data_IF_074631282752
#
_entry.id   IF_074631282752
#
_cell.length_a   1.000
_cell.length_b   1.000
_cell.length_c   1.000
_cell.angle_alpha   90.00
_cell.angle_beta   90.00
_cell.angle_gamma   90.00
#
_symmetry.space_group_name_H-M   'P 1'
#
loop_
_entity.id
_entity.type
_entity.pdbx_description
1 polymer ?
#
# COMPACT_ATOMS: atom_id res chain seq x y z
N UNK A 1 -8.11 19.30 -9.60
CA UNK A 1 -7.50 17.95 -9.21
C UNK A 1 -6.24 18.38 -8.67
N UNK A 2 -6.14 18.24 -7.55
CA UNK A 2 -5.01 18.86 -6.53
C UNK A 2 -3.66 18.28 -6.53
N UNK A 3 -2.96 18.40 -6.44
CA UNK A 3 -1.12 17.78 -6.12
C UNK A 3 -1.36 16.57 -5.63
N UNK A 4 -1.93 16.72 -4.07
CA UNK A 4 -2.30 15.76 -3.39
C UNK A 4 -2.94 14.27 -3.86
N UNK A 5 -3.83 14.64 -4.41
CA UNK A 5 -5.19 13.63 -5.31
C UNK A 5 -4.43 13.26 -6.24
N UNK A 6 -3.31 13.67 -6.95
CA UNK A 6 -2.28 13.05 -7.70
C UNK A 6 -1.38 12.31 -7.66
N UNK A 7 -0.72 12.48 -5.57
CA UNK A 7 0.17 11.49 -5.18
C UNK A 7 -0.38 10.70 -4.74
N UNK A 8 -1.41 10.42 -4.23
CA UNK A 8 -2.14 9.22 -3.78
C UNK A 8 -2.75 8.18 -5.00
N UNK A 9 -3.11 9.08 -6.20
CA UNK A 9 -3.10 7.95 -7.19
C UNK A 9 -2.08 7.29 -7.47
N UNK A 10 -1.16 8.23 -7.65
CA UNK A 10 -0.21 7.37 -7.99
C UNK A 10 0.55 6.51 -7.20
N UNK A 11 0.57 6.30 -5.96
CA UNK A 11 0.60 5.29 -5.08
C UNK A 11 -0.22 4.02 -4.88
N UNK A 12 -1.26 4.55 -5.58
CA UNK A 12 -2.49 3.61 -6.11
C UNK A 12 -1.96 2.61 -7.12
N UNK A 13 -1.52 3.29 -7.57
CA UNK A 13 -0.86 2.79 -9.18
C UNK A 13 0.62 1.76 -8.91
N UNK A 14 1.58 2.40 -7.85
CA UNK A 14 2.18 1.88 -7.59
C UNK A 14 2.28 0.66 -6.71
N UNK A 15 1.23 0.43 -5.97
CA UNK A 15 0.66 -0.96 -5.13
C UNK A 15 0.06 -1.87 -6.03
N UNK A 16 -1.00 -1.50 -7.64
CA UNK A 16 -1.40 -2.04 -8.29
C UNK A 16 -0.35 -2.87 -8.95
N UNK A 17 0.70 -1.71 -9.43
CA UNK A 17 1.57 -2.27 -10.56
C UNK A 17 2.73 -3.90 -9.58
N UNK A 18 2.66 -3.36 -8.37
CA UNK A 18 3.39 -4.43 -7.34
C UNK A 18 2.89 -5.90 -7.58
N UNK A 19 1.33 -5.36 -7.06
CA UNK A 19 0.54 -6.54 -6.91
C UNK A 19 0.38 -7.57 -8.49
N UNK A 20 0.50 -6.89 -9.43
CA UNK A 20 0.32 -7.53 -10.61
C UNK A 20 1.80 -8.16 -10.72
N UNK A 21 2.67 -7.75 -10.62
CA UNK A 21 3.58 -8.12 -10.86
C UNK A 21 4.46 -9.60 -9.96
N UNK A 22 3.47 -9.53 -8.96
CA UNK A 22 3.52 -10.79 -7.91
C UNK A 22 2.83 -11.60 -8.47
N UNK A 23 1.59 -11.64 -8.96
CA UNK A 23 0.53 -12.44 -9.46
C UNK A 23 1.24 -13.16 -10.57
N UNK A 24 1.85 -12.28 -11.73
CA UNK A 24 2.77 -12.84 -12.81
C UNK A 24 3.72 -13.85 -12.47
N UNK A 25 4.13 -13.02 -11.78
CA UNK A 25 5.25 -14.14 -10.75
C UNK A 25 4.88 -15.64 -10.27
N UNK A 26 3.46 -15.62 -9.50
CA UNK A 26 2.97 -16.83 -8.89
C UNK A 26 2.52 -17.54 -9.96
N UNK A 27 1.97 -16.94 -10.82
CA UNK A 27 1.45 -17.50 -12.10
C UNK A 27 2.51 -18.53 -12.82
N UNK A 28 3.74 -17.98 -13.38
CA UNK A 28 5.17 -18.41 -14.03
C UNK A 28 5.69 -19.54 -12.61
N UNK A 29 5.47 -19.48 -11.33
CA UNK A 29 6.19 -20.43 -10.55
C UNK A 29 5.56 -21.62 -10.72
N UNK A 30 3.43 -21.25 -10.77
CA UNK A 30 2.90 -22.32 -10.95
C UNK A 30 3.27 -23.32 -11.99
N UNK A 31 3.28 -22.71 -13.41
CA UNK A 31 3.58 -23.59 -14.66
C UNK A 31 4.94 -24.08 -14.44
N UNK A 32 6.19 -23.76 -13.63
CA UNK A 32 7.20 -24.70 -13.57
C UNK A 32 6.92 -25.80 -12.63
N UNK A 33 6.34 -25.50 -11.62
CA UNK A 33 5.70 -26.80 -10.77
C UNK A 33 4.71 -27.73 -11.29
N UNK A 34 4.29 -27.39 -12.32
CA UNK A 34 3.36 -27.85 -13.04
C UNK A 34 3.83 -29.13 -14.16
N UNK A 35 4.93 -28.38 -15.00
CA UNK A 35 5.82 -29.03 -16.10
C UNK A 35 7.18 -30.04 -15.43
N UNK A 36 7.59 -29.63 -13.10
CA UNK A 36 8.20 -30.61 -12.99
C UNK A 36 7.07 -31.91 -12.69
N UNK A 37 5.82 -31.70 -12.39
CA UNK A 37 4.86 -32.77 -11.74
C UNK A 37 5.16 -33.89 -13.15
N UNK A 38 4.55 -32.92 -14.02
CA UNK A 38 4.71 -33.79 -15.61
C UNK A 38 5.96 -34.54 -15.70
N UNK A 39 7.16 -33.87 -15.41
CA UNK A 39 8.37 -34.47 -15.91
C UNK A 39 8.44 -35.68 -14.89
N UNK A 40 7.94 -35.31 -13.51
CA UNK A 40 7.98 -36.35 -12.83
C UNK A 40 7.30 -37.52 -13.16
N UNK A 41 6.02 -37.37 -13.32
CA UNK A 41 5.16 -38.70 -13.87
C UNK A 41 5.30 -39.18 -15.31
N UNK A 42 5.95 -39.12 -15.96
CA UNK A 42 6.90 -39.18 -17.02
C UNK A 42 7.48 -40.17 -17.45
N UNK A 43 8.08 -39.87 -16.45
CA UNK A 43 9.69 -40.69 -15.94
C UNK A 43 9.31 -41.97 -14.80
N UNK A 44 8.45 -41.96 -14.17
CA UNK A 44 8.28 -43.01 -13.22
C UNK A 44 7.27 -44.43 -14.21
N UNK A 45 6.87 -43.89 -15.01
CA UNK A 45 6.31 -44.87 -16.14
C UNK A 45 7.67 -45.18 -17.66
N UNK A 46 8.78 -44.82 -17.24
CA UNK A 46 9.97 -45.30 -18.64
C UNK A 46 9.91 -46.91 -17.57
N UNK A 47 10.13 -47.95 -18.42
CA UNK A 47 10.47 -49.53 -18.25
C UNK A 47 12.01 -48.99 -18.44
N UNK A 48 12.42 -49.79 -19.27
CA UNK A 48 14.43 -50.17 -19.23
C UNK A 48 14.86 -48.60 -20.01
N UNK A 49 15.23 -47.99 -19.22
CA UNK A 49 16.02 -46.54 -19.15
C UNK A 49 17.43 -46.59 -19.86
N UNK A 50 17.72 -46.34 -21.00
CA UNK A 50 19.21 -46.19 -21.59
C UNK A 50 19.80 -44.60 -20.57
N UNK A 51 21.20 -45.20 -19.91
CA UNK A 51 21.99 -44.28 -19.14
C UNK A 51 21.97 -43.18 -19.49
N UNK A 52 21.95 -42.84 -21.08
CA UNK A 52 22.48 -41.47 -21.86
C UNK A 52 21.02 -40.88 -21.08
N UNK A 53 19.84 -41.50 -21.35
CA UNK A 53 18.81 -40.84 -21.62
C UNK A 53 18.36 -40.06 -19.55
N UNK A 54 18.97 -41.53 -18.95
CA UNK A 54 19.12 -40.92 -17.73
C UNK A 54 19.65 -39.64 -17.01
N UNK A 55 20.71 -39.91 -17.75
CA UNK A 55 21.90 -38.53 -17.18
C UNK A 55 21.01 -37.40 -17.79
N UNK A 56 20.64 -37.35 -19.23
CA UNK A 56 20.18 -35.98 -19.34
C UNK A 56 18.76 -35.89 -18.40
N UNK A 57 17.84 -36.93 -18.19
CA UNK A 57 17.01 -36.28 -17.36
C UNK A 57 17.15 -35.82 -16.14
N UNK A 58 18.30 -36.63 -15.42
CA UNK A 58 18.67 -35.80 -14.28
C UNK A 58 19.47 -34.58 -14.52
N UNK A 59 20.12 -33.96 -15.40
CA UNK A 59 20.51 -32.69 -15.63
C UNK A 59 19.32 -31.62 -15.76
N UNK A 60 18.69 -32.26 -16.37
CA UNK A 60 16.86 -31.42 -16.69
C UNK A 60 16.29 -31.40 -15.44
N UNK A 61 16.11 -32.11 -14.83
CA UNK A 61 15.59 -32.09 -13.46
C UNK A 61 16.02 -31.23 -12.18
N UNK A 62 17.96 -31.26 -12.36
CA UNK A 62 18.13 -30.58 -11.83
C UNK A 62 18.01 -28.57 -12.44
N UNK A 63 18.02 -28.82 -13.55
CA UNK A 63 17.75 -27.50 -14.02
C UNK A 63 16.56 -27.22 -13.22
N UNK A 64 15.72 -27.66 -13.31
CA UNK A 64 14.13 -27.33 -13.26
C UNK A 64 14.04 -27.23 -12.17
N UNK A 65 14.89 -27.96 -10.81
CA UNK A 65 14.33 -27.17 -9.39
C UNK A 65 15.23 -25.88 -9.23
N UNK A 66 16.60 -25.49 -9.87
CA UNK A 66 17.26 -24.46 -9.81
C UNK A 66 16.59 -23.33 -10.23
N UNK A 67 15.72 -22.97 -11.18
CA UNK A 67 14.80 -22.72 -11.89
C UNK A 67 12.98 -22.20 -10.99
N UNK A 68 13.31 -23.25 -10.38
CA UNK A 68 11.59 -23.19 -9.20
C UNK A 68 12.03 -22.50 -8.23
N UNK A 69 13.20 -23.02 -7.66
CA UNK A 69 14.23 -21.98 -6.69
C UNK A 69 14.10 -20.46 -6.64
N UNK A 70 14.69 -20.04 -8.11
CA UNK A 70 14.86 -18.79 -8.56
C UNK A 70 13.61 -17.96 -8.74
N UNK A 71 12.46 -18.25 -9.16
CA UNK A 71 11.38 -18.32 -9.04
C UNK A 71 10.47 -17.80 -7.87
N UNK A 72 10.75 -18.96 -6.83
CA UNK A 72 9.92 -18.51 -5.22
C UNK A 72 10.80 -17.84 -4.54
N UNK A 73 12.20 -17.45 -4.60
CA UNK A 73 12.67 -16.54 -4.16
C UNK A 73 12.66 -14.81 -4.78
N UNK A 74 11.93 -14.88 -5.99
CA UNK A 74 11.68 -13.49 -7.00
C UNK A 74 10.18 -13.29 -6.16
N UNK A 75 9.43 -14.53 -5.89
CA UNK A 75 7.99 -14.38 -5.59
C UNK A 75 7.84 -14.20 -4.22
N UNK A 76 8.78 -14.40 -3.63
CA UNK A 76 8.90 -13.97 -1.79
C UNK A 76 9.41 -12.71 -1.51
N UNK A 77 10.05 -12.04 -2.74
CA UNK A 77 10.85 -10.59 -2.78
C UNK A 77 9.78 -9.76 -3.07
N UNK A 78 8.94 -10.16 -4.25
CA UNK A 78 7.86 -9.66 -4.66
C UNK A 78 6.73 -9.32 -3.55
N UNK A 79 6.24 -10.60 -2.83
CA UNK A 79 5.68 -10.31 -1.49
C UNK A 79 5.84 -9.45 -0.60
N UNK A 80 7.31 -9.36 -0.07
CA UNK A 80 8.07 -8.30 0.56
C UNK A 80 8.19 -6.62 0.08
N UNK A 81 8.04 -6.40 -1.10
CA UNK A 81 7.75 -5.29 -1.59
C UNK A 81 6.21 -4.73 -2.16
N UNK A 82 5.17 -6.03 -2.04
CA UNK A 82 4.19 -5.31 -1.96
C UNK A 82 3.41 -5.00 -0.35
N UNK A 83 4.22 -5.77 0.63
CA UNK A 83 4.38 -5.44 2.02
C UNK A 83 4.33 -4.02 2.57
N UNK A 84 5.51 -3.84 1.83
CA UNK A 84 6.48 -2.49 2.65
C UNK A 84 5.50 -1.43 1.83
N UNK A 85 4.99 -1.24 0.56
CA UNK A 85 3.89 -0.41 -0.43
C UNK A 85 2.78 -0.08 0.10
N UNK A 86 2.00 -1.61 0.84
CA UNK A 86 1.21 -1.51 1.98
C UNK A 86 1.35 -0.61 2.92
N UNK A 87 2.26 -0.58 3.46
CA UNK A 87 2.17 -0.06 4.74
C UNK A 87 3.14 1.65 4.73
N UNK A 88 3.71 1.68 3.95
CA UNK A 88 3.70 3.34 2.94
C UNK A 88 1.95 3.79 2.92
N UNK A 89 1.58 3.18 1.58
CA UNK A 89 -0.01 3.55 1.88
C UNK A 89 -0.43 3.73 3.49
N UNK A 90 -0.32 2.94 4.36
CA UNK A 90 -1.03 2.68 5.51
C UNK A 90 -0.60 4.34 6.65
N UNK A 91 0.53 4.15 6.35
CA UNK A 91 1.14 5.37 7.24
C UNK A 91 0.99 6.79 6.83
N UNK A 92 0.75 6.99 5.48
CA UNK A 92 0.59 8.42 4.54
C UNK A 92 -1.23 8.76 4.76
N UNK A 93 -1.88 7.31 4.76
CA UNK A 93 -3.38 7.79 5.26
C UNK A 93 -3.23 8.17 7.16
N UNK A 94 -2.36 7.64 7.62
CA UNK A 94 -2.45 8.13 9.13
C UNK A 94 -1.87 9.74 9.36
N UNK A 95 -1.08 9.54 8.62
CA UNK A 95 -0.33 11.21 8.38
C UNK A 95 -1.63 12.26 8.23
N UNK A 96 -2.44 11.99 6.87
CA UNK A 96 -3.29 12.45 6.30
C UNK A 96 -4.51 12.85 7.50
N UNK A 97 -5.13 11.74 8.19
CA UNK A 97 -5.99 12.01 9.33
C UNK A 97 -5.72 12.80 10.38
N UNK A 98 -4.07 12.58 10.69
CA UNK A 98 -3.58 13.79 11.93
C UNK A 98 -3.71 15.12 11.61
N UNK A 99 -3.55 15.53 10.19
CA UNK A 99 -3.35 16.78 9.70
C UNK A 99 -4.83 17.40 9.61
N UNK A 100 -5.80 16.15 9.29
CA UNK A 100 -7.05 16.68 9.18
C UNK A 100 -7.72 16.87 10.28
N UNK A 101 -7.18 16.56 11.50
CA UNK A 101 -7.78 16.38 13.02
C UNK A 101 -7.24 17.99 13.72
N UNK A 102 -6.12 18.00 13.05
CA UNK A 102 -4.99 19.49 13.38
C UNK A 102 -5.91 20.60 13.17
N UNK A 103 -6.42 20.12 11.48
CA UNK A 103 -6.91 21.36 10.61
C UNK A 103 -8.35 21.69 11.24
N UNK A 104 -9.55 20.77 11.47
CA UNK A 104 -10.76 20.96 12.47
C UNK A 104 -10.54 21.65 13.59
N UNK A 105 -9.60 20.98 14.55
CA UNK A 105 -8.98 21.64 15.50
C UNK A 105 -9.09 23.38 15.48
N UNK A 106 -8.29 23.64 14.31
CA UNK A 106 -7.58 25.01 14.08
C UNK A 106 -8.96 25.84 14.14
N UNK A 107 -9.57 25.36 13.27
CA UNK A 107 -11.39 26.12 12.53
C UNK A 107 -11.98 25.90 14.05
N UNK A 108 -12.10 24.93 14.78
CA UNK A 108 -12.96 25.44 15.99
C UNK A 108 -12.26 26.03 16.94
N UNK A 109 -11.34 26.38 17.23
CA UNK A 109 -10.04 27.31 17.75
C UNK A 109 -10.69 28.54 17.43
N UNK A 110 -10.31 29.03 16.04
CA UNK A 110 -10.48 30.60 15.41
C UNK A 110 -11.93 30.79 15.48
N UNK A 111 -13.12 29.97 15.29
CA UNK A 111 -14.42 30.24 15.29
C UNK A 111 -14.77 30.26 17.11
N UNK A 112 -14.15 29.82 17.79
CA UNK A 112 -14.60 30.03 18.87
C UNK A 112 -13.95 31.30 19.61
N UNK A 113 -12.72 31.69 19.74
CA UNK A 113 -12.24 33.04 19.70
C UNK A 113 -12.83 34.47 18.98
N UNK A 114 -13.44 33.56 17.41
CA UNK A 114 -14.07 34.98 16.78
C UNK A 114 -15.51 35.35 17.40
N UNK A 115 -16.00 33.76 18.26
CA UNK A 115 -17.67 34.16 18.69
C UNK A 115 -16.99 35.03 19.88
N UNK A 116 -15.85 34.73 20.83
CA UNK A 116 -15.38 35.08 22.12
C UNK A 116 -15.46 36.86 21.96
N UNK A 117 -14.71 37.32 20.22
CA UNK A 117 -14.80 38.71 20.13
C UNK A 117 -15.82 39.12 20.23
N UNK A 118 -16.54 38.91 19.44
CA UNK A 118 -17.64 39.18 19.35
C UNK A 118 -18.98 39.52 20.33
N UNK A 119 -19.14 38.51 21.29
CA UNK A 119 -19.28 38.62 22.40
C UNK A 119 -19.12 39.97 23.55
N UNK A 120 -17.33 40.48 23.72
CA UNK A 120 -16.85 41.18 24.09
C UNK A 120 -17.34 42.54 23.81
N UNK A 121 -17.02 42.77 22.10
CA UNK A 121 -17.87 44.17 21.78
C UNK A 121 -19.16 44.15 22.04
N UNK A 122 -20.05 43.38 22.44
CA UNK A 122 -21.37 43.63 22.38
C UNK A 122 -21.69 44.10 23.87
N UNK A 123 -20.81 43.09 24.71
CA UNK A 123 -20.79 43.60 26.24
C UNK A 123 -19.90 45.07 25.97
N UNK A 124 -19.29 45.31 25.48
CA UNK A 124 -19.01 46.84 25.72
C UNK A 124 -19.40 47.95 25.23
N UNK A 125 -20.63 47.61 23.68
CA UNK A 125 -21.34 48.17 23.89
C UNK A 125 -22.89 48.34 24.49
N UNK A 126 -23.21 47.64 24.95
CA UNK A 126 -24.19 47.53 26.27
C UNK A 126 -23.47 48.39 26.66
N UNK A 127 -22.66 48.63 27.86
CA UNK A 127 -22.07 49.26 28.80
C UNK A 127 -22.00 50.64 28.59
N UNK A 128 -21.28 50.59 27.14
CA UNK A 128 -21.33 52.29 26.83
C UNK A 128 -22.43 52.64 26.55
N UNK A 129 -23.43 52.29 26.15
CA UNK A 129 -24.91 52.49 26.09
C UNK A 129 -25.88 52.37 27.14
N UNK A 130 -25.39 52.02 28.39
CA UNK A 130 -25.92 52.04 29.77
C UNK A 130 -25.57 53.43 30.55
N UNK A 131 -24.12 53.90 30.16
CA UNK A 131 -24.08 55.09 30.65
C UNK A 131 -24.89 56.34 30.81
N UNK A 132 -25.41 56.84 31.96
CA UNK A 132 -26.64 57.81 32.12
C UNK A 132 -26.04 58.94 31.60
N UNK A 133 -26.55 59.29 30.45
CA UNK A 133 -26.34 61.15 29.82
C UNK A 133 -26.37 61.80 31.09
N UNK A 134 -25.47 62.69 31.73
CA UNK A 134 -25.45 63.13 33.11
C UNK A 134 -26.26 64.42 32.67
N UNK A 135 -27.48 64.78 33.19
CA UNK A 135 -28.80 65.57 32.99
C UNK A 135 -27.95 66.93 33.43
N UNK A 136 -27.36 67.64 32.57
CA UNK A 136 -27.01 68.63 32.85
C UNK A 136 -28.18 69.79 33.14
#
# INVERSE_FOLDING_TARGET
MSYRERLEKLQEQELARAVQAMTLREQALAEKQALRREYLASTVKRGRVDPIELQAGMAYGQRLERDIEARTAALQHSAAMVAEERLRVMERRRDRKAMEALLDARIAADRLEHNRTAIALMDEAAVTRWRPTPLA
#
